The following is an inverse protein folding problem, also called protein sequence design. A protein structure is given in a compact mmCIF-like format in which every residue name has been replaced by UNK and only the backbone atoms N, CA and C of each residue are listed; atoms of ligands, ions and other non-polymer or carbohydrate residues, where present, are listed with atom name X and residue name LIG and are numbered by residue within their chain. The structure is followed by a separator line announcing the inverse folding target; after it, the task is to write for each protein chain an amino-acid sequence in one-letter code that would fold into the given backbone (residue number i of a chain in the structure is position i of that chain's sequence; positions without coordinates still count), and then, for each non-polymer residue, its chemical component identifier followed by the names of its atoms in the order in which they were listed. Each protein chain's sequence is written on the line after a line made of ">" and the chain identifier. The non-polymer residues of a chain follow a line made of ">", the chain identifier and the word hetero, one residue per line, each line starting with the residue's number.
data_IF_996882757206
#
_entry.id   IF_996882757206
#
_cell.length_a   1.000
_cell.length_b   1.000
_cell.length_c   1.000
_cell.angle_alpha   90.00
_cell.angle_beta   90.00
_cell.angle_gamma   90.00
#
_symmetry.space_group_name_H-M   'P 1'
#
loop_
_entity.id
_entity.type
_entity.pdbx_description
1 polymer ?
#
# COMPACT_ATOMS: atom_id res chain seq x y z
N UNK A 1 -11.44 19.36 11.55
CA UNK A 1 -10.77 18.29 12.51
C UNK A 1 -9.81 18.08 12.22
N UNK A 2 -8.61 18.47 12.02
CA UNK A 2 -7.21 17.53 11.66
C UNK A 2 -6.96 16.13 12.34
N UNK A 3 -7.70 15.16 11.88
CA UNK A 3 -7.08 13.94 11.63
C UNK A 3 -5.46 14.04 10.76
N UNK A 4 -4.69 13.76 11.16
CA UNK A 4 -3.10 13.24 11.14
C UNK A 4 -3.83 11.95 10.83
N UNK A 5 -4.08 11.68 9.65
CA UNK A 5 -4.05 9.97 9.34
C UNK A 5 -2.77 9.61 9.55
N UNK A 6 -2.15 9.21 10.22
CA UNK A 6 -1.17 8.43 9.77
C UNK A 6 -1.16 7.33 8.42
N UNK A 7 -0.46 7.94 7.60
CA UNK A 7 -0.68 6.86 6.42
C UNK A 7 0.72 6.04 6.39
N UNK A 8 0.51 4.76 6.71
CA UNK A 8 1.45 3.78 6.92
C UNK A 8 1.58 3.17 5.51
N UNK A 9 3.05 3.57 4.98
CA UNK A 9 3.68 3.07 4.13
C UNK A 9 4.94 2.55 3.77
N UNK A 10 4.97 1.71 3.12
CA UNK A 10 6.43 0.96 2.54
C UNK A 10 6.58 1.35 0.95
N UNK A 11 8.17 1.17 1.05
CA UNK A 11 8.56 1.21 -0.51
C UNK A 11 8.23 -0.15 -1.04
N UNK A 12 7.85 0.06 -2.48
CA UNK A 12 7.65 -1.20 -3.48
C UNK A 12 8.27 -2.26 -3.18
N UNK A 13 9.82 -2.10 -3.40
CA UNK A 13 10.97 -2.90 -2.94
C UNK A 13 10.79 -3.58 -1.53
N UNK A 14 10.23 -2.98 -0.63
CA UNK A 14 10.61 -3.24 0.93
C UNK A 14 9.09 -4.44 0.95
N UNK A 15 7.85 -4.21 0.16
CA UNK A 15 6.94 -4.83 0.07
C UNK A 15 6.71 -6.01 -0.77
N UNK A 16 8.58 -6.02 -2.07
CA UNK A 16 8.22 -7.48 -2.24
C UNK A 16 8.96 -8.57 -1.34
N UNK A 17 10.43 -7.83 -0.93
CA UNK A 17 11.20 -8.92 0.04
C UNK A 17 10.52 -9.43 0.74
N UNK A 18 9.62 -8.23 1.62
CA UNK A 18 8.70 -9.28 3.11
C UNK A 18 7.42 -9.97 2.07
N UNK A 19 7.07 -9.97 1.26
CA UNK A 19 5.77 -10.92 0.84
C UNK A 19 6.29 -12.27 0.35
N UNK A 20 7.81 -11.76 -0.48
CA UNK A 20 8.53 -12.98 -1.32
C UNK A 20 8.98 -14.15 0.00
N UNK A 21 9.70 -13.19 1.27
CA UNK A 21 9.81 -14.23 2.49
C UNK A 21 8.53 -15.21 3.05
N UNK A 22 7.63 -14.21 3.26
CA UNK A 22 6.55 -14.76 3.43
C UNK A 22 5.92 -16.04 3.05
N UNK A 23 5.85 -15.91 1.66
CA UNK A 23 5.39 -17.20 0.32
C UNK A 23 6.27 -18.00 0.28
N UNK A 24 7.61 -17.87 0.42
CA UNK A 24 8.73 -18.94 0.51
C UNK A 24 8.71 -18.85 -1.25
N UNK A 25 9.17 -17.66 -1.83
CA UNK A 25 9.34 -17.49 -2.56
C UNK A 25 10.10 -16.50 -3.50
N UNK A 26 10.64 -16.69 -4.55
CA UNK A 26 11.48 -15.85 -4.99
C UNK A 26 11.37 -14.49 -5.29
N UNK A 27 11.58 -13.29 -4.91
CA UNK A 27 11.05 -11.53 -5.10
C UNK A 27 10.76 -11.03 -6.50
N UNK A 28 11.52 -11.84 -7.38
CA UNK A 28 11.06 -11.58 -9.07
C UNK A 28 10.08 -12.40 -9.47
N UNK A 29 9.26 -13.10 -8.92
CA UNK A 29 7.92 -13.53 -8.63
C UNK A 29 7.09 -12.47 -8.10
N UNK A 30 7.12 -12.24 -7.32
CA UNK A 30 6.75 -10.95 -6.64
C UNK A 30 6.45 -10.06 -6.79
N UNK A 31 7.67 -8.89 -7.02
CA UNK A 31 7.80 -7.82 -7.78
C UNK A 31 6.76 -8.24 -9.47
N UNK A 32 6.85 -9.32 -10.00
CA UNK A 32 6.26 -9.18 -11.00
C UNK A 32 4.47 -9.18 -11.15
N UNK A 33 4.16 -9.78 -9.92
CA UNK A 33 2.48 -9.87 -9.55
C UNK A 33 2.26 -8.14 -8.78
N UNK A 34 3.36 -7.55 -8.33
CA UNK A 34 2.98 -6.28 -8.27
C UNK A 34 3.03 -4.93 -9.27
N UNK A 35 4.12 -5.78 -10.08
CA UNK A 35 3.89 -5.02 -11.03
C UNK A 35 3.10 -4.84 -11.94
N UNK A 36 2.19 -5.91 -12.64
CA UNK A 36 1.07 -6.67 -12.77
C UNK A 36 0.13 -5.56 -12.05
N UNK A 37 0.05 -5.90 -11.07
CA UNK A 37 -0.99 -5.32 -9.85
C UNK A 37 -1.34 -3.99 -10.38
N UNK A 38 0.06 -3.22 -10.45
CA UNK A 38 0.24 -1.38 -10.78
C UNK A 38 0.04 -1.10 -12.40
N UNK A 39 0.46 -1.85 -13.26
CA UNK A 39 0.12 -2.01 -14.82
C UNK A 39 -1.41 -2.22 -15.52
N UNK A 40 -1.82 -3.22 -14.22
CA UNK A 40 -3.25 -3.38 -15.08
C UNK A 40 -4.61 -3.84 -13.96
N UNK A 41 -4.06 -3.69 -12.94
CA UNK A 41 -4.94 -4.26 -11.76
C UNK A 41 -5.59 -2.72 -10.78
N UNK A 42 -5.00 -1.82 -11.08
CA UNK A 42 -5.29 -0.87 -10.07
C UNK A 42 -4.24 -0.33 -8.72
N UNK A 43 -3.33 -1.15 -8.88
CA UNK A 43 -2.55 -0.97 -7.66
C UNK A 43 -1.77 0.20 -7.31
N UNK A 44 -2.03 0.67 -6.85
CA UNK A 44 -1.72 2.41 -6.06
C UNK A 44 -0.22 2.53 -5.90
N UNK A 45 0.93 2.91 -6.86
CA UNK A 45 2.21 2.96 -6.65
C UNK A 45 2.57 4.97 -6.38
N UNK A 46 3.09 5.52 -5.54
CA UNK A 46 3.70 6.64 -5.50
C UNK A 46 5.09 7.13 -5.25
N UNK A 47 6.06 7.71 -6.29
CA UNK A 47 7.28 8.15 -6.36
C UNK A 47 7.39 9.21 -5.11
N UNK A 48 6.18 9.36 -4.31
CA UNK A 48 6.69 10.56 -3.12
C UNK A 48 6.21 9.65 -1.66
N UNK A 49 6.59 9.56 -0.74
CA UNK A 49 6.14 8.66 -0.13
C UNK A 49 5.02 9.93 0.47
N UNK A 50 3.36 9.34 0.41
CA UNK A 50 2.65 9.68 1.14
C UNK A 50 2.44 10.30 2.66
N UNK A 51 3.80 10.38 3.18
CA UNK A 51 3.36 10.78 4.30
C UNK A 51 4.11 12.53 4.47
N UNK A 52 4.46 12.39 3.13
CA UNK A 52 5.14 14.14 2.93
C UNK A 52 4.66 14.93 2.48
N UNK A 53 3.75 14.16 1.34
CA UNK A 53 2.69 15.14 0.55
C UNK A 53 1.35 15.64 1.41
N UNK A 54 2.53 16.95 1.69
CA UNK A 54 1.05 18.19 2.33
C UNK A 54 -0.10 18.43 1.25
N UNK A 55 -1.04 18.33 1.42
CA UNK A 55 -2.31 19.19 1.17
C UNK A 55 -1.90 20.49 0.36
N UNK A 56 -1.51 20.94 -0.75
CA UNK A 56 -1.61 22.29 -1.82
C UNK A 56 -0.20 22.93 -1.35
N UNK A 57 0.60 21.94 -1.24
CA UNK A 57 2.27 22.02 -1.80
C UNK A 57 3.18 21.39 -2.00
N UNK A 58 2.38 20.70 -2.43
CA UNK A 58 2.99 19.47 -3.41
C UNK A 58 4.32 19.76 -5.02
N UNK A 59 5.20 20.08 -4.31
CA UNK A 59 6.36 20.19 -5.17
C UNK A 59 6.73 18.92 -5.79
N UNK A 60 6.36 18.96 -7.09
CA UNK A 60 7.32 17.32 -7.80
C UNK A 60 8.75 17.98 -8.03
N UNK A 61 9.57 17.45 -7.13
CA UNK A 61 10.85 18.15 -7.07
C UNK A 61 11.84 16.91 -7.58
N UNK A 62 12.07 16.48 -8.35
CA UNK A 62 12.94 15.63 -8.97
C UNK A 62 12.88 14.79 -10.74
N UNK A 63 12.95 13.65 -10.96
CA UNK A 63 13.33 13.34 -12.03
C UNK A 63 11.89 13.38 -12.81
N UNK A 64 11.62 13.39 -13.87
CA UNK A 64 10.35 13.28 -14.69
C UNK A 64 9.22 12.26 -13.96
N UNK A 65 8.30 13.11 -13.33
CA UNK A 65 6.77 12.68 -12.76
C UNK A 65 5.70 12.45 -14.03
N UNK A 66 5.35 11.47 -14.10
CA UNK A 66 4.23 11.48 -15.05
C UNK A 66 3.02 10.73 -14.13
N UNK A 67 1.78 11.11 -14.59
CA UNK A 67 0.78 10.81 -14.01
C UNK A 67 -0.13 9.54 -14.96
N UNK A 68 -0.15 8.68 -14.05
CA UNK A 68 -0.84 6.94 -14.64
C UNK A 68 -1.80 6.73 -14.40
N UNK A 69 -2.96 6.14 -14.89
CA UNK A 69 -4.06 5.83 -14.44
C UNK A 69 -4.34 4.20 -15.25
N UNK A 70 -4.37 3.01 -14.60
CA UNK A 70 -4.29 1.50 -15.15
C UNK A 70 -6.11 0.71 -15.27
N UNK A 71 -7.05 1.92 -15.11
CA UNK A 71 -8.05 1.82 -15.04
C UNK A 71 -9.16 3.07 -15.38
N UNK A 72 -9.87 3.09 -16.31
CA UNK A 72 -10.55 4.34 -16.37
C UNK A 72 -11.61 4.25 -15.10
N UNK A 73 -11.73 5.43 -14.69
CA UNK A 73 -12.19 5.70 -13.20
C UNK A 73 -11.85 6.31 -12.13
N UNK A 74 -10.62 5.23 -12.31
CA UNK A 74 -9.27 5.63 -11.03
C UNK A 74 -8.61 7.06 -11.11
N UNK A 75 -8.05 7.50 -9.59
CA UNK A 75 -7.66 8.48 -9.55
C UNK A 75 -6.07 7.96 -10.09
N UNK A 76 -5.42 9.33 -10.90
CA UNK A 76 -4.18 8.93 -11.26
C UNK A 76 -2.96 8.95 -10.11
N UNK A 77 -2.28 7.89 -10.25
CA UNK A 77 -0.82 7.82 -9.26
C UNK A 77 0.28 9.04 -10.12
N UNK A 78 0.83 9.46 -9.51
CA UNK A 78 2.35 10.26 -9.79
C UNK A 78 3.56 9.27 -9.57
N UNK A 79 4.43 8.74 -10.53
CA UNK A 79 5.28 8.00 -10.93
C UNK A 79 6.26 8.59 -11.27
N UNK A 80 7.33 8.19 -10.87
CA UNK A 80 8.82 8.39 -12.01
C UNK A 80 8.90 7.88 -13.22
N UNK A 81 8.83 8.52 -14.44
CA UNK A 81 9.11 7.78 -15.67
C UNK A 81 9.74 7.06 -15.86
N UNK A 82 10.90 6.47 -15.45
CA UNK A 82 12.15 5.93 -15.31
C UNK A 82 11.14 4.62 -14.85
N UNK A 83 10.75 4.41 -13.44
CA UNK A 83 9.92 3.41 -12.82
C UNK A 83 9.15 3.20 -13.52
N UNK A 84 7.95 4.25 -14.19
CA UNK A 84 6.86 3.34 -14.95
C UNK A 84 7.00 2.76 -15.98
N UNK A 85 8.29 3.03 -16.89
CA UNK A 85 9.09 2.62 -17.70
C UNK A 85 9.57 0.98 -17.70
N UNK A 86 9.67 0.81 -15.98
CA UNK A 86 10.55 -0.76 -15.70
C UNK A 86 9.58 -1.20 -15.87
N UNK A 87 8.33 -1.22 -14.88
CA UNK A 87 6.95 -1.62 -14.35
C UNK A 87 6.14 -2.29 -15.62
N UNK A 88 6.55 -1.01 -17.05
CA UNK A 88 5.75 -1.94 -18.12
C UNK A 88 6.72 -3.35 -18.77
N UNK A 89 8.21 -2.67 -19.30
CA UNK A 89 8.98 -3.69 -19.54
C UNK A 89 9.17 -4.97 -18.69
N UNK A 90 8.24 -5.05 -17.28
CA UNK A 90 8.60 -6.57 -16.36
C UNK A 90 7.46 -6.72 -17.10
N UNK A 91 6.33 -5.95 -17.36
CA UNK A 91 4.97 -6.50 -17.79
C UNK A 91 4.56 -7.00 -19.03
N UNK A 92 4.91 -6.04 -19.77
CA UNK A 92 4.62 -6.29 -21.34
C UNK A 92 5.79 -7.22 -21.88
N UNK A 93 6.78 -6.89 -21.80
CA UNK A 93 8.44 -7.59 -21.98
C UNK A 93 8.82 -8.71 -21.37
N UNK A 94 8.54 -9.24 -20.05
CA UNK A 94 9.20 -10.22 -19.26
C UNK A 94 10.15 -9.92 -18.62
N UNK A 95 10.56 -8.57 -18.83
CA UNK A 95 12.16 -8.08 -18.48
C UNK A 95 11.85 -8.30 -16.41
N UNK A 96 13.86 -8.70 -16.23
CA UNK A 96 14.04 -8.75 -14.87
C UNK A 96 13.53 -7.19 -14.42
N UNK A 97 12.98 -7.59 -12.99
CA UNK A 97 12.76 -6.62 -12.04
C UNK A 97 13.91 -6.33 -11.07
N UNK A 98 14.63 -4.88 -11.15
CA UNK A 98 15.28 -4.49 -10.96
C UNK A 98 15.27 -3.41 -9.72
N UNK A 99 15.57 -3.81 -8.52
CA UNK A 99 15.22 -2.98 -7.30
C UNK A 99 15.91 -1.16 -7.82
N UNK A 100 16.88 -0.67 -8.04
CA UNK A 100 17.22 0.43 -8.50
C UNK A 100 16.19 1.21 -8.97
N UNK A 101 15.47 0.56 -9.64
CA UNK A 101 14.55 1.38 -10.83
C UNK A 101 13.00 1.61 -9.70
N UNK A 102 12.79 0.59 -8.43
CA UNK A 102 11.66 0.54 -7.75
C UNK A 102 11.84 1.27 -6.46
N UNK A 103 13.17 1.65 -6.15
CA UNK A 103 13.42 1.84 -4.57
C UNK A 103 12.66 3.41 -4.02
N UNK A 104 12.40 4.21 -5.01
CA UNK A 104 11.70 5.50 -4.32
C UNK A 104 10.52 5.37 -4.50
N UNK A 105 9.47 4.02 -4.65
CA UNK A 105 7.94 3.64 -4.93
C UNK A 105 7.20 3.37 -3.95
N UNK A 106 6.44 3.93 -3.60
CA UNK A 106 5.86 3.83 -2.10
C UNK A 106 4.49 3.40 -2.44
N UNK A 107 4.23 1.99 -2.34
CA UNK A 107 2.55 1.61 -1.24
C UNK A 107 1.76 2.37 -0.32
N UNK A 108 1.26 2.54 -0.26
CA UNK A 108 0.55 2.83 1.44
C UNK A 108 -0.33 1.50 1.82
N UNK A 109 -0.67 1.28 2.70
CA UNK A 109 -1.58 0.14 3.58
C UNK A 109 -2.71 0.32 2.96
N UNK A 110 -3.35 1.38 2.84
CA UNK A 110 -5.09 1.36 2.45
C UNK A 110 -4.96 1.05 0.53
N UNK A 111 -3.87 1.40 0.26
CA UNK A 111 -4.17 1.01 -1.37
C UNK A 111 -3.67 -0.20 -2.24
N UNK A 112 -2.58 -0.62 -0.69
CA UNK A 112 -2.40 -2.09 -1.14
C UNK A 112 -3.55 -3.00 -0.81
N UNK A 113 -4.18 -2.69 0.70
CA UNK A 113 -5.42 -3.22 0.75
C UNK A 113 -6.66 -3.34 0.16
N UNK A 114 -6.74 -2.28 -0.54
CA UNK A 114 -7.98 -2.27 -1.50
C UNK A 114 -7.56 -3.12 -2.88
N UNK A 115 -6.57 -3.33 -3.33
CA UNK A 115 -5.76 -3.88 -4.58
C UNK A 115 -6.11 -5.31 -4.13
N UNK A 116 -5.91 -5.73 -2.44
CA UNK A 116 -5.72 -7.02 -2.27
C UNK A 116 -7.11 -7.76 -2.23
N UNK A 117 -8.30 -6.75 -1.49
CA UNK A 117 -9.56 -7.28 -1.56
C UNK A 117 -10.27 -7.06 -2.76
N UNK A 118 -10.12 -6.55 -3.57
CA UNK A 118 -10.64 -6.10 -5.37
C UNK A 118 -10.00 -7.28 -5.92
N UNK A 119 -8.86 -7.93 -5.70
CA UNK A 119 -8.27 -9.05 -6.20
C UNK A 119 -8.91 -10.12 -5.37
N UNK A 120 -9.16 -10.64 -4.07
CA UNK A 120 -9.19 -11.78 -3.66
C UNK A 120 -8.25 -12.34 -3.24
N UNK A 121 -6.94 -11.41 -2.92
CA UNK A 121 -6.26 -11.96 -2.48
C UNK A 121 -6.00 -11.88 -1.30
N UNK A 122 -5.25 -12.87 -0.10
CA UNK A 122 -5.52 -13.30 1.28
C UNK A 122 -4.25 -11.64 1.99
N UNK A 123 -4.72 -10.64 2.52
CA UNK A 123 -3.80 -9.79 3.02
C UNK A 123 -2.61 -10.35 3.73
N UNK A 124 -1.20 -10.11 3.36
CA UNK A 124 -0.27 -10.62 4.12
C UNK A 124 0.04 -10.33 5.36
N UNK A 125 0.56 -11.62 6.12
CA UNK A 125 0.78 -10.98 7.37
C UNK A 125 1.70 -10.07 8.23
N UNK A 126 2.65 -9.85 7.06
CA UNK A 126 3.52 -8.66 7.49
C UNK A 126 3.42 -7.29 8.05
N UNK A 127 2.20 -6.87 7.14
CA UNK A 127 1.76 -5.66 7.06
C UNK A 127 -0.01 -5.58 7.87
N UNK A 128 -0.81 -6.95 8.07
CA UNK A 128 -1.84 -6.54 8.17
C UNK A 128 -1.99 -7.55 9.78
N UNK A 129 -0.93 -8.31 9.79
CA UNK A 129 -1.31 -9.04 11.42
C UNK A 129 -1.47 -8.14 12.96
N UNK A 130 -1.84 -8.23 13.78
CA UNK A 130 -2.12 -7.39 14.77
C UNK A 130 -1.13 -8.20 15.83
N UNK A 131 0.04 -7.33 15.97
CA UNK A 131 0.56 -7.90 17.26
C UNK A 131 -0.21 -8.73 18.57
N UNK A 132 0.26 -9.74 19.06
CA UNK A 132 -0.61 -9.99 19.87
C UNK A 132 -0.78 -9.41 21.35
N UNK A 133 -0.13 -8.84 21.37
CA UNK A 133 0.05 -7.30 22.89
C UNK A 133 -0.53 -6.78 22.69
N UNK A 134 -1.46 -6.14 21.48
CA UNK A 134 -2.29 -5.27 21.14
C UNK A 134 -3.36 -5.93 21.14
N UNK A 135 -4.03 -7.28 20.97
CA UNK A 135 -5.35 -7.91 20.90
C UNK A 135 -5.68 -7.60 21.92
N UNK A 136 -4.71 -8.04 23.05
CA UNK A 136 -4.87 -8.17 24.71
C UNK A 136 -5.38 -7.14 25.44
N UNK A 137 -4.48 -5.69 24.81
CA UNK A 137 -5.43 -4.46 25.39
C UNK A 137 -6.94 -3.93 24.52
N UNK A 138 -7.50 -4.11 23.79
CA UNK A 138 -8.71 -4.16 23.01
C UNK A 138 -9.34 -4.56 23.56
N UNK A 139 -9.11 -6.30 24.29
CA UNK A 139 -10.19 -7.12 24.83
C UNK A 139 -10.44 -6.84 25.80
N UNK A 140 -9.26 -5.98 26.91
CA UNK A 140 -9.49 -5.10 28.33
C UNK A 140 -10.35 -4.01 27.98
N UNK A 141 -10.29 -3.40 27.22
CA UNK A 141 -11.33 -1.96 26.50
C UNK A 141 -12.60 -2.46 26.88
N UNK A 142 -12.90 -3.65 25.75
CA UNK A 142 -13.99 -3.90 25.67
C UNK A 142 -14.81 -4.72 26.89
N UNK A 143 -14.48 -4.90 27.76
CA UNK A 143 -15.13 -5.30 29.12
C UNK A 143 -15.34 -4.24 30.25
N UNK A 144 -14.50 -2.86 29.96
CA UNK A 144 -14.95 -1.66 30.77
C UNK A 144 -15.97 -0.73 30.51
N UNK A 145 -16.87 -1.17 29.64
CA UNK A 145 -18.16 -0.26 29.56
C UNK A 145 -19.30 -0.82 30.28
N UNK A 146 -19.57 -0.32 31.42
CA UNK A 146 -20.76 -0.80 32.28
C UNK A 146 -22.17 0.06 31.72
N UNK A 147 -22.84 -1.21 31.34
CA UNK A 147 -23.98 -0.76 30.91
C UNK A 147 -24.79 -0.01 31.38
N UNK A 148 -25.02 1.22 30.74
CA UNK A 148 -25.81 2.20 31.86
C UNK A 148 -27.79 2.00 31.14
N UNK A 149 -28.17 1.21 31.79
CA UNK A 149 -29.90 1.05 31.99
C UNK A 149 -30.58 0.78 32.97
N UNK A 150 -31.38 2.21 32.90
CA UNK A 150 -32.48 2.33 33.18
C UNK A 150 -33.31 2.13 34.41
N UNK A 151 -33.65 2.80 35.49
CA UNK A 151 -35.32 2.78 36.06
C UNK A 151 -35.79 3.73 35.80
N UNK A 152 -37.44 3.82 35.84
CA UNK A 152 -38.11 4.48 35.51
C UNK A 152 -38.52 4.74 37.31
N UNK A 153 -39.25 6.18 37.05
CA UNK A 153 -40.16 6.55 37.90
C UNK A 153 -41.49 6.11 38.50
N UNK A 154 -41.66 6.08 39.86
CA UNK A 154 -43.22 5.88 40.16
C UNK A 154 -44.56 6.60 39.60
#
# INVERSE_FOLDING_TARGET
>A
MHLSRHVESYRFWDVVVQWARERMQHEHLVARVLAKGVIREGLRVQSVDPKWASVGSFELRGAPLVGYVSREGDLPIFVRAPALKHLRSVVERAAVPEPEQLHDEFVSKQDFHAWLIRNHILPPSFWYEVPEKLRADTSVEQRLSPVSQRAHTP
#
